data_IF_334752441581
#
_entry.id   IF_334752441581
#
_cell.length_a   1.000
_cell.length_b   1.000
_cell.length_c   1.000
_cell.angle_alpha   90.00
_cell.angle_beta   90.00
_cell.angle_gamma   90.00
#
_symmetry.space_group_name_H-M   'P 1'
#
loop_
_entity.id
_entity.type
_entity.pdbx_description
1 polymer ?
#
# COMPACT_ATOMS: atom_id res chain seq x y z
N UNK A 1 -15.66 -13.60 29.97
CA UNK A 1 -16.05 -14.18 28.92
C UNK A 1 -17.09 -13.14 27.98
N UNK A 2 -18.43 -12.61 28.30
CA UNK A 2 -18.56 -11.31 27.84
C UNK A 2 -17.93 -10.05 27.62
N UNK A 3 -17.07 -9.68 28.30
CA UNK A 3 -16.06 -8.51 27.95
C UNK A 3 -15.32 -8.80 27.14
N UNK A 4 -14.60 -10.05 26.93
CA UNK A 4 -13.95 -10.61 26.07
C UNK A 4 -14.42 -10.61 24.52
N UNK A 5 -15.71 -10.92 24.41
CA UNK A 5 -16.74 -11.24 23.20
C UNK A 5 -16.56 -10.15 22.88
N UNK A 6 -17.07 -8.40 23.77
CA UNK A 6 -17.02 -7.23 23.38
C UNK A 6 -15.94 -6.90 22.68
N UNK A 7 -15.30 -6.85 23.35
CA UNK A 7 -13.51 -6.60 23.37
C UNK A 7 -13.16 -7.36 21.65
N UNK A 8 -13.11 -8.43 21.57
CA UNK A 8 -13.11 -9.03 20.01
C UNK A 8 -14.10 -8.50 18.98
N UNK A 9 -15.22 -8.36 19.23
CA UNK A 9 -16.34 -7.55 18.08
C UNK A 9 -15.84 -6.34 17.83
N UNK A 10 -15.82 -5.32 18.71
CA UNK A 10 -15.33 -4.02 18.92
C UNK A 10 -13.84 -4.21 17.84
N UNK A 11 -12.99 -4.99 17.94
CA UNK A 11 -11.37 -4.75 17.40
C UNK A 11 -11.86 -5.16 16.29
N UNK A 12 -12.72 -6.38 16.22
CA UNK A 12 -13.20 -6.57 14.47
C UNK A 12 -13.73 -5.12 13.33
N UNK A 13 -15.11 -4.68 14.24
CA UNK A 13 -15.66 -3.78 13.54
C UNK A 13 -14.66 -2.54 13.19
N UNK A 14 -13.60 -2.27 14.25
CA UNK A 14 -12.68 -1.28 13.93
C UNK A 14 -11.60 -1.48 12.98
N UNK A 15 -11.31 -3.14 13.28
CA UNK A 15 -10.45 -3.50 12.07
C UNK A 15 -10.66 -3.68 11.10
N UNK A 16 -11.74 -4.04 10.50
CA UNK A 16 -12.64 -4.46 9.45
C UNK A 16 -12.71 -2.77 8.65
N UNK A 17 -13.10 -1.70 9.24
CA UNK A 17 -13.12 -0.14 9.04
C UNK A 17 -12.10 0.15 8.13
N UNK A 18 -11.11 0.27 9.18
CA UNK A 18 -9.59 0.43 8.83
C UNK A 18 -8.83 -0.03 7.40
N UNK A 19 -9.02 -1.52 7.50
CA UNK A 19 -8.35 -2.15 5.99
C UNK A 19 -9.52 -1.78 5.13
N UNK A 20 -10.62 -1.76 5.28
CA UNK A 20 -11.57 -1.20 4.28
C UNK A 20 -10.42 0.21 3.48
N UNK A 21 -11.01 1.23 4.49
CA UNK A 21 -9.73 2.15 3.98
C UNK A 21 -8.13 2.35 3.63
N UNK A 22 -7.81 1.79 3.80
CA UNK A 22 -6.59 1.40 3.61
C UNK A 22 -6.67 0.82 1.98
N UNK A 23 -7.52 -0.36 1.77
CA UNK A 23 -7.72 -0.41 0.60
C UNK A 23 -8.35 0.27 -0.11
N UNK A 24 -9.16 1.10 0.09
CA UNK A 24 -9.53 2.28 -0.66
C UNK A 24 -8.64 3.40 -1.25
N UNK A 25 -8.06 3.84 -0.17
CA UNK A 25 -6.69 4.33 -0.14
C UNK A 25 -5.93 4.23 -1.23
N UNK A 26 -5.06 2.82 -1.28
CA UNK A 26 -4.17 2.25 -2.52
C UNK A 26 -4.53 2.11 -3.77
N UNK A 27 -6.44 1.74 -3.71
CA UNK A 27 -7.36 1.67 -4.76
C UNK A 27 -7.13 2.88 -5.72
N UNK A 28 -7.62 4.13 -4.97
CA UNK A 28 -7.65 5.33 -5.33
C UNK A 28 -6.15 6.12 -5.91
N UNK A 29 -4.86 5.27 -5.29
CA UNK A 29 -3.52 5.72 -5.55
C UNK A 29 -3.41 5.14 -6.64
N UNK A 30 -3.29 3.70 -6.94
CA UNK A 30 -3.24 2.93 -8.20
C UNK A 30 -4.33 3.41 -9.48
N UNK A 31 -5.93 3.68 -9.27
CA UNK A 31 -6.48 4.22 -10.42
C UNK A 31 -6.26 5.82 -10.94
N UNK A 32 -5.57 6.94 -9.92
CA UNK A 32 -4.90 7.73 -10.35
C UNK A 32 -3.66 8.05 -11.26
N UNK A 33 -2.83 6.98 -10.32
CA UNK A 33 -1.25 6.95 -11.13
C UNK A 33 -1.09 5.80 -12.09
N UNK A 34 -2.00 4.97 -12.17
CA UNK A 34 -1.65 3.70 -12.98
C UNK A 34 0.01 2.71 -13.26
N UNK A 35 0.30 3.10 -11.79
CA UNK A 35 2.20 2.55 -11.48
C UNK A 35 2.03 1.08 -10.81
N UNK A 36 2.81 0.17 -11.35
CA UNK A 36 3.01 -1.17 -10.76
C UNK A 36 2.87 -1.20 -9.54
N UNK A 37 3.93 -0.47 -8.86
CA UNK A 37 4.71 -0.26 -7.74
C UNK A 37 3.17 -0.24 -6.65
N UNK A 38 2.33 0.98 -7.20
CA UNK A 38 0.70 0.53 -6.70
C UNK A 38 -0.18 -0.26 -7.07
N UNK A 39 -0.06 -0.96 -7.69
CA UNK A 39 -0.82 -2.30 -8.17
C UNK A 39 -0.43 -3.13 -6.87
N UNK A 40 0.69 -3.69 -6.84
CA UNK A 40 1.49 -4.61 -5.79
C UNK A 40 1.33 -4.25 -4.77
N UNK A 41 1.26 -2.87 -4.33
CA UNK A 41 0.79 -2.42 -2.87
C UNK A 41 -0.92 -3.29 -3.02
N UNK A 42 -1.60 -2.21 -3.80
CA UNK A 42 -2.94 -3.01 -3.48
C UNK A 42 -3.39 -4.28 -3.37
N UNK A 43 -2.85 -5.26 -3.96
CA UNK A 43 -2.57 -6.77 -3.90
C UNK A 43 -2.19 -6.68 -2.52
N UNK A 44 -1.01 -6.51 -1.87
CA UNK A 44 -0.16 -6.85 -0.82
C UNK A 44 -1.50 -6.78 0.41
N UNK A 45 -2.38 -4.90 0.11
CA UNK A 45 -3.38 -4.73 0.94
C UNK A 45 -4.57 -5.98 1.53
N UNK A 46 -5.10 -6.27 -0.18
CA UNK A 46 -6.03 -7.46 -0.54
C UNK A 46 -5.80 -8.29 0.57
N UNK A 47 -4.60 -9.15 0.09
CA UNK A 47 -4.39 -10.62 0.34
C UNK A 47 -4.32 -10.47 2.34
N UNK A 48 -3.60 -9.53 2.54
CA UNK A 48 -2.97 -9.56 3.97
C UNK A 48 -4.45 -9.45 4.71
N UNK A 49 -5.43 -8.71 4.19
CA UNK A 49 -6.50 -8.61 4.68
C UNK A 49 -7.51 -9.91 4.81
N UNK A 50 -7.82 -10.27 3.88
CA UNK A 50 -8.00 -11.59 3.36
C UNK A 50 -7.89 -12.90 4.57
N UNK A 51 -6.08 -12.56 4.29
CA UNK A 51 -5.61 -13.63 5.71
C UNK A 51 -6.35 -13.15 6.69
N UNK A 52 -6.12 -11.95 7.30
CA UNK A 52 -6.75 -11.79 8.21
C UNK A 52 -7.89 -11.95 9.12
N UNK A 53 -9.12 -11.80 7.70
CA UNK A 53 -10.37 -12.69 8.05
C UNK A 53 -10.47 -14.05 8.19
N UNK A 54 -9.65 -15.10 6.67
CA UNK A 54 -9.99 -15.90 6.89
C UNK A 54 -9.19 -16.73 8.04
N UNK A 55 -7.67 -16.40 8.74
CA UNK A 55 -7.39 -16.87 9.95
C UNK A 55 -7.24 -16.52 11.16
N UNK A 56 -8.04 -15.28 11.41
CA UNK A 56 -7.67 -15.02 12.55
C UNK A 56 -9.04 -14.43 13.19
N UNK A 57 -10.02 -13.59 12.18
CA UNK A 57 -11.47 -13.70 12.42
C UNK A 57 -12.29 -14.79 12.35
N UNK A 58 -11.86 -15.80 11.42
CA UNK A 58 -13.03 -17.14 11.14
C UNK A 58 -12.39 -17.97 12.65
N UNK A 59 -10.98 -17.74 12.97
CA UNK A 59 -10.86 -19.12 14.31
C UNK A 59 -11.65 -18.32 15.50
N UNK A 60 -11.84 -16.96 15.63
CA UNK A 60 -12.46 -16.10 16.98
C UNK A 60 -13.48 -16.46 16.60
N UNK A 61 -14.46 -16.07 15.97
CA UNK A 61 -15.70 -16.38 15.10
C UNK A 61 -16.40 -17.74 15.95
N UNK A 62 -15.08 -19.27 15.19
CA UNK A 62 -15.50 -20.28 15.37
C UNK A 62 -15.42 -20.70 17.08
N UNK A 63 -14.49 -19.99 17.71
CA UNK A 63 -14.29 -20.56 18.84
C UNK A 63 -15.62 -20.08 19.58
N UNK A 64 -16.43 -18.44 19.26
CA UNK A 64 -17.14 -18.06 19.96
C UNK A 64 -18.70 -18.93 19.82
N UNK A 65 -18.60 -19.45 18.69
CA UNK A 65 -19.67 -20.21 18.29
C UNK A 65 -19.43 -21.72 18.66
N UNK A 66 -18.74 -22.29 18.86
CA UNK A 66 -18.45 -23.49 19.04
C UNK A 66 -18.59 -23.77 20.38
N UNK A 67 -18.19 -22.38 21.04
CA UNK A 67 -18.46 -22.64 23.06
C UNK A 67 -19.99 -22.70 23.38
N UNK A 68 -20.50 -22.41 22.01
CA UNK A 68 -22.25 -21.95 22.32
C UNK A 68 -23.05 -23.45 22.11
N UNK A 69 -22.28 -24.02 21.22
CA UNK A 69 -22.82 -25.32 20.62
C UNK A 69 -22.21 -26.69 21.35
N UNK A 70 -22.75 -27.83 21.75
CA UNK A 70 -22.35 -28.77 22.32
C UNK A 70 -21.73 -29.82 21.55
N UNK A 71 -20.44 -29.35 21.09
CA UNK A 71 -19.95 -30.08 19.54
C UNK A 71 -18.84 -31.10 19.85
N UNK A 72 -18.87 -32.36 19.43
CA UNK A 72 -17.82 -33.15 19.83
C UNK A 72 -16.29 -32.83 20.06
N UNK A 73 -15.81 -32.57 21.06
CA UNK A 73 -13.99 -32.41 21.21
C UNK A 73 -13.37 -32.47 20.60
N UNK A 74 -13.45 -33.86 19.85
CA UNK A 74 -12.22 -34.03 19.05
C UNK A 74 -12.72 -33.37 17.13
N UNK A 75 -13.96 -32.94 16.98
CA UNK A 75 -14.25 -32.00 16.05
C UNK A 75 -13.70 -30.46 16.00
N UNK A 76 -14.19 -30.26 17.21
CA UNK A 76 -13.95 -28.53 18.02
C UNK A 76 -12.24 -28.49 17.25
N UNK A 77 -11.29 -29.60 18.10
CA UNK A 77 -10.15 -29.52 18.29
C UNK A 77 -9.45 -29.38 16.94
N UNK A 78 -10.30 -30.63 15.30
CA UNK A 78 -9.87 -30.06 14.44
C UNK A 78 -10.02 -28.96 13.30
N UNK A 79 -11.27 -28.46 14.09
CA UNK A 79 -11.42 -27.29 13.26
C UNK A 79 -10.67 -25.77 13.26
N UNK A 80 -10.64 -25.78 15.20
CA UNK A 80 -9.48 -24.75 15.14
C UNK A 80 -8.55 -24.61 14.47
N UNK A 81 -7.71 -26.02 14.21
CA UNK A 81 -6.59 -25.75 13.33
C UNK A 81 -6.69 -25.27 12.16
N UNK A 82 -7.90 -26.43 11.37
CA UNK A 82 -7.71 -26.43 9.89
C UNK A 82 -8.10 -24.73 9.52
N UNK A 83 -9.20 -23.96 10.20
CA UNK A 83 -9.45 -22.50 9.57
C UNK A 83 -8.64 -21.92 9.12
N UNK A 84 -7.48 -21.47 10.19
CA UNK A 84 -6.49 -20.41 10.34
C UNK A 84 -5.50 -20.98 9.00
N UNK A 85 -5.50 -22.24 8.90
CA UNK A 85 -4.70 -22.41 7.49
C UNK A 85 -5.21 -22.61 6.54
N UNK A 86 -6.43 -22.07 5.85
CA UNK A 86 -7.27 -21.60 4.94
C UNK A 86 -6.76 -20.10 4.81
N UNK A 87 -6.14 -19.07 5.60
CA UNK A 87 -5.91 -17.99 5.35
C UNK A 87 -3.82 -18.12 5.13
N UNK A 88 -3.55 -19.01 5.34
CA UNK A 88 -1.80 -18.70 4.89
C UNK A 88 -1.76 -18.67 3.79
N UNK A 89 -2.18 -19.62 2.73
CA UNK A 89 -2.06 -18.55 1.00
C UNK A 89 -1.79 -17.37 0.95
N UNK A 90 -2.88 -16.49 1.16
CA UNK A 90 -3.10 -15.60 1.12
C UNK A 90 -2.08 -14.72 1.84
N UNK A 91 -1.45 -15.06 3.39
CA UNK A 91 -0.21 -14.39 4.03
C UNK A 91 0.92 -14.91 2.89
N UNK A 92 1.09 -15.30 2.30
CA UNK A 92 2.27 -15.92 1.30
C UNK A 92 2.22 -15.10 0.54
N UNK A 93 0.76 -15.02 -0.20
CA UNK A 93 0.58 -13.62 -1.39
C UNK A 93 1.08 -12.43 -0.41
N UNK A 94 0.87 -12.07 0.13
CA UNK A 94 1.04 -10.94 0.84
C UNK A 94 2.20 -10.79 0.93
N UNK A 95 3.23 -11.77 1.75
CA UNK A 95 4.39 -11.29 1.96
C UNK A 95 5.51 -11.59 0.36
N UNK A 96 4.57 -12.12 -0.86
CA UNK A 96 5.56 -12.23 -1.71
C UNK A 96 5.16 -10.68 -2.39
N UNK A 97 4.11 -9.63 -2.69
CA UNK A 97 3.78 -8.90 -2.77
C UNK A 97 4.33 -7.76 -1.85
N UNK A 98 4.87 -7.83 -0.55
CA UNK A 98 5.42 -6.74 0.50
C UNK A 98 6.65 -6.79 -0.38
N UNK A 99 7.57 -7.65 -0.46
CA UNK A 99 8.89 -7.84 -0.93
C UNK A 99 9.08 -7.38 -2.58
N UNK A 100 7.90 -7.60 -3.47
CA UNK A 100 8.71 -7.00 -4.80
C UNK A 100 7.86 -5.76 -4.70
N UNK A 101 7.19 -5.29 -3.69
CA UNK A 101 7.00 -3.54 -3.59
C UNK A 101 8.34 -2.88 -3.38
N UNK A 102 9.12 -3.38 -2.05
CA UNK A 102 10.10 -3.23 -1.81
C UNK A 102 11.68 -2.96 -3.31
N UNK A 103 11.44 -3.74 -3.70
CA UNK A 103 12.46 -4.09 -4.91
C UNK A 103 11.77 -3.77 -6.42
N UNK A 104 10.80 -3.02 -6.69
CA UNK A 104 10.37 -2.43 -7.33
C UNK A 104 10.55 -0.66 -6.87
N UNK A 105 10.73 -0.25 -6.25
CA UNK A 105 10.74 0.81 -5.20
C UNK A 105 12.42 1.20 -5.42
N UNK A 106 13.21 0.16 -5.12
CA UNK A 106 14.32 0.30 -5.21
C UNK A 106 15.12 -0.38 -6.60
N UNK A 107 13.76 -0.49 -7.76
CA UNK A 107 14.69 -0.56 -9.03
C UNK A 107 15.61 -1.81 -9.15
N UNK A 108 15.30 -2.83 -8.53
CA UNK A 108 16.12 -4.02 -8.21
C UNK A 108 16.35 -4.66 -9.52
N UNK A 109 17.39 -5.02 -9.98
CA UNK A 109 17.12 -6.16 -11.07
C UNK A 109 17.08 -7.87 -10.96
N UNK A 110 17.16 -7.71 -9.62
CA UNK A 110 16.48 -9.59 -9.36
C UNK A 110 14.98 -9.54 -9.28
N UNK A 111 13.92 -8.13 -9.70
CA UNK A 111 12.95 -8.34 -9.95
C UNK A 111 12.24 -9.37 -10.98
N UNK A 112 13.05 -10.13 -12.12
CA UNK A 112 12.27 -11.04 -12.45
C UNK A 112 12.74 -12.14 -12.03
N UNK A 113 13.68 -12.81 -10.94
CA UNK A 113 14.27 -13.77 -11.10
C UNK A 113 13.56 -14.01 -9.83
N UNK A 114 12.81 -13.11 -9.06
CA UNK A 114 12.44 -12.74 -7.34
C UNK A 114 11.48 -13.91 -7.30
N UNK A 115 10.30 -14.28 -8.50
CA UNK A 115 9.69 -15.24 -8.10
C UNK A 115 10.17 -16.88 -8.36
N UNK A 116 11.00 -16.94 -8.99
CA UNK A 116 11.51 -18.16 -9.09
C UNK A 116 12.17 -18.87 -7.92
N UNK A 117 12.99 -17.94 -7.08
CA UNK A 117 13.18 -17.65 -5.75
C UNK A 117 12.78 -18.00 -4.72
N UNK A 118 11.62 -17.07 -4.55
CA UNK A 118 11.00 -16.75 -2.85
C UNK A 118 10.45 -18.04 -2.77
N UNK A 119 9.00 -18.82 -4.16
CA UNK A 119 8.25 -19.74 -3.53
C UNK A 119 9.20 -20.92 -4.05
N UNK A 120 10.06 -21.77 -4.59
CA UNK A 120 10.81 -22.60 -4.24
C UNK A 120 11.70 -22.34 -2.68
N UNK A 121 11.91 -21.40 -2.47
CA UNK A 121 12.96 -21.68 -1.17
C UNK A 121 11.63 -21.54 0.22
N UNK A 122 10.37 -21.05 -0.41
CA UNK A 122 9.77 -21.05 0.69
C UNK A 122 9.20 -22.67 0.77
N UNK A 123 9.17 -23.35 0.03
CA UNK A 123 8.65 -24.58 -0.44
C UNK A 123 9.98 -25.69 0.48
N UNK A 124 10.71 -25.05 0.17
CA UNK A 124 12.35 -26.14 0.61
C UNK A 124 11.85 -25.83 2.42
N UNK A 125 11.66 -24.49 2.58
CA UNK A 125 11.85 -24.28 4.14
C UNK A 125 10.51 -25.13 4.68
N UNK A 126 9.53 -24.67 4.25
CA UNK A 126 8.35 -25.64 4.76
C UNK A 126 8.85 -27.22 5.00
N UNK A 127 9.37 -28.11 4.01
CA UNK A 127 9.69 -29.33 4.01
C UNK A 127 10.71 -29.70 5.01
N UNK A 128 11.76 -28.87 5.09
CA UNK A 128 12.56 -28.73 6.21
C UNK A 128 12.00 -28.64 7.36
N UNK A 129 11.31 -27.92 7.80
CA UNK A 129 10.15 -27.63 9.20
C UNK A 129 9.60 -28.90 9.36
N UNK A 130 8.96 -29.89 8.19
CA UNK A 130 8.39 -31.01 8.48
C UNK A 130 9.22 -31.98 8.52
N UNK A 131 10.62 -32.18 8.51
CA UNK A 131 11.40 -33.05 8.54
C UNK A 131 12.19 -33.23 10.28
N UNK A 132 12.02 -31.98 10.61
CA UNK A 132 12.72 -31.45 11.57
C UNK A 132 11.46 -31.68 12.71
N UNK A 133 10.24 -31.41 12.62
CA UNK A 133 9.22 -31.86 13.48
C UNK A 133 9.17 -33.48 13.35
N UNK A 134 9.39 -34.14 12.18
CA UNK A 134 9.13 -35.83 11.95
C UNK A 134 10.24 -36.17 12.67
N UNK A 135 11.78 -36.01 12.44
CA UNK A 135 12.60 -36.43 13.58
C UNK A 135 13.05 -36.23 14.87
N UNK A 136 11.79 -35.24 15.18
CA UNK A 136 11.62 -35.19 16.65
C UNK A 136 12.79 -33.92 17.53
N UNK A 137 13.83 -33.51 16.01
CA UNK A 137 14.15 -32.69 16.46
C UNK A 137 13.87 -30.68 17.04
N UNK A 138 12.17 -30.89 16.63
CA UNK A 138 11.71 -30.02 17.07
C UNK A 138 10.49 -30.29 17.85
N UNK A 139 10.40 -30.67 18.81
CA UNK A 139 9.12 -31.51 19.13
C UNK A 139 8.58 -30.33 19.22
N UNK A 140 6.44 -30.80 18.89
CA UNK A 140 5.54 -30.04 18.97
C UNK A 140 5.31 -29.87 20.71
N UNK A 141 5.00 -28.73 21.44
CA UNK A 141 4.54 -28.57 21.84
C UNK A 141 3.05 -28.90 22.42
N UNK A 142 2.77 -29.35 24.08
CA UNK A 142 1.60 -29.82 24.14
C UNK A 142 0.45 -28.81 23.71
N UNK A 143 0.72 -27.59 23.13
CA UNK A 143 0.09 -26.67 23.03
C UNK A 143 0.78 -26.15 21.38
N UNK A 144 0.19 -26.88 20.87
CA UNK A 144 0.07 -26.85 18.79
C UNK A 144 0.07 -25.74 18.15
N UNK A 145 -1.41 -25.12 19.42
CA UNK A 145 -1.79 -23.65 18.38
C UNK A 145 -0.82 -22.99 18.78
N UNK A 146 -0.12 -22.81 20.30
CA UNK A 146 0.84 -21.77 20.11
C UNK A 146 2.10 -21.30 19.13
N UNK A 147 2.60 -23.05 19.22
CA UNK A 147 3.94 -23.45 18.66
C UNK A 147 3.53 -22.70 16.96
N UNK A 148 2.45 -23.06 16.11
CA UNK A 148 2.12 -22.54 14.71
C UNK A 148 2.25 -21.26 15.06
N UNK A 149 1.32 -20.27 16.20
CA UNK A 149 1.48 -18.85 16.14
C UNK A 149 3.05 -18.34 15.76
N UNK A 150 4.05 -19.11 16.91
CA UNK A 150 5.29 -18.60 17.09
C UNK A 150 6.13 -19.03 15.60
N UNK A 151 6.05 -19.87 14.75
CA UNK A 151 6.74 -20.15 13.68
C UNK A 151 5.75 -19.21 12.70
N UNK A 152 4.41 -18.90 12.52
CA UNK A 152 4.19 -18.04 11.18
C UNK A 152 4.48 -16.35 12.08
N UNK A 153 4.93 -15.99 13.34
CA UNK A 153 4.94 -14.52 13.74
C UNK A 153 6.63 -14.61 13.56
N UNK A 154 7.53 -15.71 13.57
CA UNK A 154 9.13 -15.88 13.04
C UNK A 154 9.25 -15.39 11.73
N UNK A 155 8.14 -16.02 10.66
CA UNK A 155 8.60 -16.07 9.77
C UNK A 155 8.11 -14.57 9.15
N UNK A 156 6.97 -14.15 9.37
CA UNK A 156 6.69 -12.61 8.91
C UNK A 156 7.81 -12.07 9.39
N UNK A 157 8.28 -11.72 10.55
CA UNK A 157 9.16 -10.95 11.18
C UNK A 157 11.04 -11.23 10.25
N UNK A 158 10.79 -12.22 10.01
CA UNK A 158 12.13 -12.48 8.79
C UNK A 158 11.60 -11.80 7.72
N UNK A 159 10.30 -12.09 7.08
CA UNK A 159 10.11 -11.27 6.08
C UNK A 159 10.16 -10.00 6.14
N UNK A 160 9.86 -9.11 7.02
CA UNK A 160 10.16 -7.76 7.51
C UNK A 160 11.01 -7.35 7.43
N UNK A 161 12.05 -8.11 8.29
CA UNK A 161 13.45 -7.77 8.04
C UNK A 161 14.27 -7.75 6.73
N UNK A 162 13.68 -8.62 5.68
CA UNK A 162 14.26 -8.60 4.77
C UNK A 162 13.37 -7.40 3.59
N UNK A 163 12.72 -7.04 3.83
CA UNK A 163 12.13 -5.54 3.42
C UNK A 163 12.66 -4.26 4.08
N UNK A 164 13.35 -4.03 5.07
CA UNK A 164 13.91 -3.47 5.59
C UNK A 164 15.34 -3.50 4.93
N UNK A 165 15.92 -4.55 4.83
CA UNK A 165 17.38 -5.38 4.14
C UNK A 165 17.20 -4.13 3.01
N UNK A 166 16.09 -4.56 1.73
CA UNK A 166 16.38 -4.06 0.75
C UNK A 166 16.52 -2.56 0.78
N UNK A 167 15.37 -1.91 1.32
CA UNK A 167 15.86 -0.34 1.86
C UNK A 167 17.37 -0.06 2.81
N UNK A 168 17.80 -0.86 3.55
CA UNK A 168 18.86 -0.62 3.68
C UNK A 168 20.46 -0.61 3.06
N UNK A 169 20.31 -1.68 1.83
CA UNK A 169 21.14 -1.91 1.26
C UNK A 169 21.56 -1.01 -0.32
N UNK A 170 19.76 -0.59 -0.33
CA UNK A 170 19.58 0.68 -1.93
C UNK A 170 20.86 2.42 -1.45
N UNK A 171 21.66 1.55 -2.23
CA UNK A 171 22.82 3.07 -2.26
C UNK A 171 22.53 3.91 -2.42
N UNK A 172 21.69 4.67 -3.37
CA UNK A 172 20.65 5.64 -3.39
C UNK A 172 19.27 5.71 -3.36
N UNK A 173 18.23 6.77 -2.87
CA UNK A 173 17.35 6.39 -3.02
C UNK A 173 17.05 6.77 -4.52
N UNK A 174 15.81 5.71 -5.34
CA UNK A 174 15.80 5.61 -6.81
C UNK A 174 14.75 6.74 -6.73
N UNK A 175 14.54 6.78 -8.11
CA UNK A 175 13.92 8.12 -8.99
C UNK A 175 12.40 7.48 -8.09
N UNK A 176 12.09 6.65 -8.20
CA UNK A 176 10.79 5.79 -7.95
C UNK A 176 10.54 6.28 -6.27
N UNK A 177 11.48 5.81 -5.77
CA UNK A 177 11.15 5.72 -4.16
C UNK A 177 11.20 7.11 -3.85
N UNK A 178 11.92 8.25 -4.18
CA UNK A 178 11.61 9.79 -4.13
C UNK A 178 10.39 9.99 -4.60
N UNK A 179 9.61 9.79 -5.30
CA UNK A 179 8.50 10.42 -6.05
C UNK A 179 7.37 9.67 -5.12
N UNK A 180 7.25 8.65 -4.79
CA UNK A 180 6.18 8.03 -3.59
C UNK A 180 6.96 8.17 -2.56
N UNK A 181 7.98 9.35 -2.28
CA UNK A 181 8.20 9.96 -0.82
C UNK A 181 8.27 8.83 0.20
N UNK A 182 8.63 7.22 -0.29
CA UNK A 182 9.09 6.49 0.46
C UNK A 182 10.83 6.15 0.75
N UNK A 183 11.14 6.99 2.17
CA UNK A 183 12.57 6.79 2.38
C UNK A 183 12.41 6.02 3.71
N UNK A 184 13.93 5.80 3.81
CA UNK A 184 14.43 4.32 4.94
C UNK A 184 13.57 4.57 6.05
N UNK A 185 13.55 5.48 6.53
CA UNK A 185 12.26 5.96 7.85
C UNK A 185 11.08 5.68 8.03
N UNK A 186 10.43 5.94 6.94
CA UNK A 186 9.17 5.11 6.39
C UNK A 186 9.43 3.76 6.34
N UNK A 187 10.11 2.97 6.22
CA UNK A 187 10.42 1.42 5.89
C UNK A 187 10.87 1.32 7.58
N UNK A 188 11.64 2.39 7.94
CA UNK A 188 11.83 1.44 9.80
C UNK A 188 10.62 1.55 10.48
N UNK A 189 10.07 2.46 10.39
CA UNK A 189 8.81 3.14 11.07
C UNK A 189 7.61 1.66 10.86
N UNK A 190 7.32 1.29 9.16
CA UNK A 190 6.45 0.37 9.18
C UNK A 190 7.05 -0.83 9.94
N UNK A 191 8.52 -1.28 10.02
CA UNK A 191 8.77 -2.27 10.55
C UNK A 191 9.18 -2.64 11.88
N UNK A 192 8.51 -1.27 12.78
CA UNK A 192 8.82 -0.97 13.99
C UNK A 192 7.22 -1.42 14.41
N UNK A 193 6.14 -1.01 13.80
CA UNK A 193 4.84 -1.31 13.90
C UNK A 193 4.45 -2.79 14.49
N UNK A 194 5.28 -3.50 12.92
CA UNK A 194 5.32 -5.11 12.74
C UNK A 194 5.86 -5.87 14.01
N UNK A 195 7.15 -5.58 14.88
CA UNK A 195 7.81 -5.72 16.03
C UNK A 195 6.64 -5.35 17.04
N UNK A 196 6.05 -4.10 17.35
CA UNK A 196 4.84 -3.93 18.52
C UNK A 196 3.95 -5.31 18.41
N UNK A 197 3.14 -5.68 17.12
CA UNK A 197 2.32 -6.56 17.51
C UNK A 197 3.08 -8.30 17.45
N UNK A 198 4.05 -8.24 16.62
CA UNK A 198 4.98 -9.47 16.92
C UNK A 198 5.11 -9.95 18.20
N UNK A 199 5.71 -9.20 19.10
CA UNK A 199 6.05 -8.76 20.88
C UNK A 199 4.30 -8.93 21.71
N UNK A 200 3.28 -8.55 21.24
CA UNK A 200 2.01 -8.71 21.87
C UNK A 200 1.69 -9.83 21.95
N UNK A 201 2.02 -11.01 20.58
CA UNK A 201 1.46 -11.84 20.07
C UNK A 201 2.52 -13.69 20.80
N UNK A 202 3.82 -13.10 21.24
CA UNK A 202 4.70 -13.79 22.14
C UNK A 202 3.90 -13.25 23.57
N UNK A 203 3.94 -12.62 23.83
CA UNK A 203 3.33 -12.62 25.09
C UNK A 203 1.88 -12.60 25.58
N UNK A 204 1.48 -13.53 24.53
CA UNK A 204 -0.10 -13.84 24.39
C UNK A 204 -0.26 -14.50 25.90
N UNK A 205 0.30 -15.56 26.08
CA UNK A 205 -0.17 -16.50 27.29
C UNK A 205 0.13 -15.16 29.11
N UNK A 206 0.85 -14.29 28.76
CA UNK A 206 0.62 -13.20 29.86
C UNK A 206 -0.71 -12.47 30.13
N UNK A 207 -0.76 -11.75 28.73
CA UNK A 207 -1.93 -10.84 28.42
C UNK A 207 -2.97 -11.50 27.87
N UNK A 208 -3.02 -12.58 27.24
CA UNK A 208 -4.32 -13.56 26.85
C UNK A 208 -5.12 -12.27 25.49
N UNK A 209 -6.38 -12.03 26.11
CA UNK A 209 -6.86 -11.51 24.98
C UNK A 209 -6.63 -10.11 24.65
N UNK A 210 -5.96 -9.12 25.33
CA UNK A 210 -4.94 -7.96 25.20
C UNK A 210 -4.20 -7.94 24.02
N UNK A 211 -3.39 -9.10 24.49
CA UNK A 211 -2.50 -9.05 23.10
C UNK A 211 -3.12 -9.80 22.27
N UNK A 212 -4.08 -10.20 21.63
CA UNK A 212 -5.02 -10.62 20.50
C UNK A 212 -5.28 -9.25 20.00
N UNK A 213 -6.12 -8.04 20.92
CA UNK A 213 -6.72 -7.13 20.45
C UNK A 213 -5.45 -6.07 20.04
N UNK A 214 -4.24 -5.98 20.76
CA UNK A 214 -3.50 -5.38 20.57
C UNK A 214 -2.76 -5.99 19.19
N UNK A 215 -2.24 -6.72 18.80
CA UNK A 215 -1.84 -7.61 17.79
C UNK A 215 -2.26 -7.36 16.64
N UNK A 216 -3.66 -7.73 16.75
CA UNK A 216 -4.16 -7.15 15.20
C UNK A 216 -4.71 -5.74 15.03
N UNK A 217 -4.82 -4.69 16.02
CA UNK A 217 -5.07 -3.20 15.81
C UNK A 217 -3.68 -2.72 14.96
N UNK A 218 -2.13 -3.67 15.73
CA UNK A 218 -1.26 -3.16 14.88
C UNK A 218 -0.75 -3.52 13.45
N UNK A 219 -1.27 -4.41 13.87
CA UNK A 219 -1.90 -5.22 11.97
C UNK A 219 -2.22 -4.32 11.05
N UNK A 220 -3.28 -3.86 11.29
CA UNK A 220 -4.18 -3.12 10.48
C UNK A 220 -3.54 -2.03 10.31
N UNK A 221 -2.87 -1.65 11.79
CA UNK A 221 -1.94 -0.33 11.53
C UNK A 221 -0.82 -0.23 10.58
N UNK A 222 -0.40 -1.33 10.09
CA UNK A 222 0.72 -1.71 9.51
C UNK A 222 -0.03 -1.33 8.49
N UNK A 223 -1.21 -2.13 7.85
CA UNK A 223 -1.65 -2.36 6.52
C UNK A 223 -2.05 -0.92 6.28
N UNK A 224 -2.41 0.23 6.98
CA UNK A 224 -3.12 1.56 6.20
C UNK A 224 -1.40 2.42 5.71
N UNK A 225 -0.49 1.61 7.05
CA UNK A 225 0.38 3.45 6.99
C UNK A 225 1.21 3.22 5.45
N UNK A 226 1.54 1.98 4.41
CA UNK A 226 2.19 2.33 3.54
C UNK A 226 1.12 3.12 3.00
N UNK A 227 0.03 3.05 2.26
CA UNK A 227 -1.14 3.70 1.35
C UNK A 227 -1.37 5.57 1.83
N UNK A 228 -1.12 5.42 3.15
CA UNK A 228 -1.35 6.21 3.81
C UNK A 228 -0.20 7.52 3.98
N UNK A 229 1.38 7.18 3.86
CA UNK A 229 2.23 7.34 3.84
C UNK A 229 2.51 8.14 2.39
N UNK A 230 2.28 6.99 1.26
CA UNK A 230 1.90 7.49 0.17
C UNK A 230 1.12 8.44 -0.37
N UNK A 231 0.00 8.46 -0.25
CA UNK A 231 -0.90 9.57 -0.11
C UNK A 231 -0.72 10.90 0.16
N UNK A 232 -0.18 10.58 1.51
CA UNK A 232 -0.11 12.40 2.28
C UNK A 232 1.10 12.82 1.88
N UNK A 233 2.53 12.24 0.89
CA UNK A 233 3.60 12.67 0.76
C UNK A 233 3.29 13.30 -0.83
N UNK A 234 2.31 12.26 -1.19
CA UNK A 234 2.17 13.38 -2.53
C UNK A 234 0.94 13.96 -2.62
N UNK A 235 0.57 14.63 -1.51
CA UNK A 235 -0.18 15.59 -0.89
C UNK A 235 0.12 16.96 -0.84
N UNK A 236 1.02 16.31 -0.69
CA UNK A 236 2.65 17.41 -0.59
C UNK A 236 3.65 17.90 -1.43
N UNK A 237 4.35 16.39 -2.14
CA UNK A 237 5.02 16.70 -3.02
C UNK A 237 4.15 17.16 -4.22
N UNK A 238 3.80 18.53 -4.83
CA UNK A 238 3.57 19.06 -5.56
C UNK A 238 4.27 18.32 -7.27
N UNK A 239 3.39 17.99 -7.84
CA UNK A 239 3.57 17.12 -9.04
C UNK A 239 4.75 17.01 -9.85
N UNK A 240 5.66 15.83 -10.00
CA UNK A 240 7.05 15.73 -10.16
C UNK A 240 6.86 16.17 -11.54
N UNK A 241 6.23 16.70 -11.96
CA UNK A 241 5.89 17.03 -13.76
C UNK A 241 5.65 18.19 -14.00
N UNK A 242 5.52 19.22 -12.27
CA UNK A 242 5.15 20.42 -12.74
C UNK A 242 6.79 21.32 -13.32
N UNK A 243 6.25 21.03 -14.95
CA UNK A 243 7.31 21.73 -15.27
C UNK A 243 6.73 23.43 -15.06
N UNK A 244 7.91 24.22 -15.23
CA UNK A 244 7.41 25.72 -14.83
C UNK A 244 6.92 26.08 -15.70
N UNK A 245 6.20 27.29 -16.04
CA UNK A 245 5.44 27.56 -16.90
C UNK A 245 6.13 27.96 -18.23
N UNK A 246 7.48 28.71 -17.81
CA UNK A 246 8.62 28.61 -18.64
C UNK A 246 8.94 27.97 -19.25
N UNK A 247 9.06 26.53 -19.01
CA UNK A 247 9.85 25.21 -19.68
C UNK A 247 8.83 24.85 -20.36
N UNK A 248 7.19 24.61 -19.96
CA UNK A 248 6.23 24.63 -20.69
C UNK A 248 5.93 25.42 -22.14
N UNK A 249 6.26 26.61 -21.97
CA UNK A 249 6.59 27.96 -23.06
C UNK A 249 7.45 27.11 -23.76
N UNK A 250 8.81 26.63 -23.63
CA UNK A 250 9.56 26.35 -24.07
C UNK A 250 9.57 24.59 -24.88
N UNK A 251 8.96 24.10 -23.92
CA UNK A 251 8.48 22.70 -24.72
C UNK A 251 7.56 23.05 -25.98
N UNK A 252 6.55 23.82 -25.77
CA UNK A 252 5.56 23.91 -26.97
C UNK A 252 5.88 25.34 -27.57
N UNK A 253 7.35 25.87 -27.69
CA UNK A 253 7.36 26.93 -28.35
C UNK A 253 6.60 28.10 -28.71
N UNK A 254 6.64 28.51 -27.21
CA UNK A 254 5.25 29.48 -27.01
C UNK A 254 5.58 30.52 -27.27
N UNK A 255 5.66 31.79 -28.08
CA UNK A 255 6.29 33.21 -27.55
C UNK A 255 5.71 33.76 -26.28
N UNK A 256 6.52 35.18 -25.90
CA UNK A 256 6.06 35.66 -24.76
C UNK A 256 4.81 36.25 -24.96
N UNK A 257 4.08 36.54 -26.30
CA UNK A 257 3.33 37.10 -26.25
C UNK A 257 1.65 35.92 -26.14
N UNK A 258 2.37 34.47 -26.72
CA UNK A 258 1.12 34.10 -26.40
C UNK A 258 1.08 33.69 -25.20
N UNK A 259 2.41 33.26 -24.41
CA UNK A 259 2.02 33.22 -22.91
C UNK A 259 1.39 33.80 -21.80
N UNK A 260 1.47 35.09 -22.06
CA UNK A 260 0.22 35.87 -22.03
C UNK A 260 -0.80 36.11 -21.67
N UNK A 261 -1.25 35.90 -23.07
CA UNK A 261 -2.78 35.23 -23.51
C UNK A 261 -3.21 33.83 -22.44
N UNK A 262 -2.06 32.82 -23.07
CA UNK A 262 -2.48 31.53 -22.20
C UNK A 262 -2.73 31.57 -20.64
N UNK A 263 -2.15 32.68 -19.55
CA UNK A 263 -2.18 32.89 -18.99
C UNK A 263 -3.74 33.64 -18.53
N UNK A 264 -4.08 34.86 -19.12
CA UNK A 264 -5.31 35.31 -19.49
C UNK A 264 -6.29 34.10 -19.50
N UNK A 265 -6.00 33.53 -20.66
CA UNK A 265 -7.43 32.46 -20.78
C UNK A 265 -7.39 30.87 -19.93
N UNK A 266 -6.22 30.93 -19.01
CA UNK A 266 -6.77 30.38 -17.72
C UNK A 266 -7.29 30.95 -16.53
N UNK A 267 -7.04 32.24 -16.48
CA UNK A 267 -7.32 32.67 -15.67
C UNK A 267 -9.22 33.18 -15.90
N UNK A 268 -9.67 32.27 -17.04
CA UNK A 268 -11.00 32.61 -17.16
C UNK A 268 -11.52 33.11 -18.39
N UNK A 269 -11.17 34.28 -18.57
CA UNK A 269 -11.03 35.63 -19.04
C UNK A 269 -11.70 35.31 -20.93
N UNK A 270 -12.86 36.37 -21.38
CA UNK A 270 -13.01 36.10 -22.67
C UNK A 270 -11.94 36.67 -23.54
N UNK A 271 -12.51 36.46 -24.93
CA UNK A 271 -11.59 37.01 -25.70
C UNK A 271 -11.41 38.14 -25.96
N UNK A 272 -12.42 38.66 -25.73
CA UNK A 272 -12.84 40.70 -25.29
C UNK A 272 -12.11 41.12 -24.57
N UNK A 273 -12.15 40.54 -23.36
CA UNK A 273 -11.03 40.99 -22.05
C UNK A 273 -9.82 40.76 -22.19
N UNK A 274 -9.55 39.94 -22.51
CA UNK A 274 -7.80 39.66 -23.14
C UNK A 274 -7.58 40.88 -24.06
N UNK A 275 -8.48 41.27 -25.05
CA UNK A 275 -7.91 42.28 -26.09
C UNK A 275 -7.66 43.28 -25.26
N UNK A 276 -8.75 43.82 -24.55
CA UNK A 276 -9.11 45.00 -23.60
C UNK A 276 -7.70 45.16 -22.96
N UNK A 277 -7.58 44.17 -22.09
CA UNK A 277 -6.41 43.96 -21.10
C UNK A 277 -4.81 44.11 -21.66
N UNK A 278 -4.70 43.36 -23.00
CA UNK A 278 -3.40 43.39 -23.43
C UNK A 278 -3.28 44.38 -24.85
N UNK A 279 -3.98 45.58 -24.81
CA UNK A 279 -4.31 46.39 -25.74
C UNK A 279 -4.15 46.53 -26.75
N UNK A 280 -4.61 45.44 -27.58
CA UNK A 280 -4.73 44.64 -28.75
C UNK A 280 -6.26 44.40 -29.14
N UNK A 281 -6.11 44.25 -30.60
CA UNK A 281 -7.88 43.91 -31.12
C UNK A 281 -8.30 42.65 -30.69
N UNK A 282 -8.97 42.37 -30.77
CA UNK A 282 -10.09 41.10 -30.51
C UNK A 282 -9.58 40.08 -31.54
N UNK A 283 -9.35 40.47 -32.92
CA UNK A 283 -9.18 39.59 -34.30
C UNK A 283 -7.50 38.63 -33.69
N UNK A 284 -6.15 40.13 -33.27
CA UNK A 284 -5.35 39.40 -33.06
C UNK A 284 -5.33 38.71 -31.84
N UNK A 285 -6.26 38.55 -30.75
CA UNK A 285 -6.21 37.47 -29.90
C UNK A 285 -6.72 36.52 -30.18
N UNK A 286 -7.98 36.04 -31.18
CA UNK A 286 -8.27 35.03 -32.16
C UNK A 286 -7.00 34.42 -32.59
N UNK A 287 -5.93 35.10 -33.63
CA UNK A 287 -5.09 34.88 -34.02
C UNK A 287 -3.98 33.95 -33.54
N UNK A 288 -3.88 34.55 -31.78
CA UNK A 288 -3.01 33.63 -31.29
C UNK A 288 -3.78 32.67 -30.39
N UNK A 289 -4.66 32.69 -30.37
CA UNK A 289 -5.55 31.62 -29.96
C UNK A 289 -5.34 30.29 -31.35
N UNK A 290 -5.27 30.99 -32.31
CA UNK A 290 -5.68 29.46 -33.14
C UNK A 290 -4.10 28.84 -33.49
N UNK A 291 -3.12 30.08 -33.28
CA UNK A 291 -1.63 29.55 -33.10
C UNK A 291 -0.92 28.50 -31.88
N UNK A 292 -1.96 29.46 -30.40
CA UNK A 292 -1.61 28.52 -29.27
C UNK A 292 -2.27 26.98 -29.33
N UNK A 293 -3.39 27.12 -29.90
CA UNK A 293 -3.91 25.88 -30.10
C UNK A 293 -3.32 24.45 -31.22
N UNK A 294 -2.79 25.20 -32.35
CA UNK A 294 -2.08 24.23 -33.36
C UNK A 294 -0.85 23.56 -32.26
N UNK A 295 0.22 24.85 -31.96
CA UNK A 295 1.11 24.61 -31.50
C UNK A 295 1.37 23.69 -30.03
N UNK A 296 0.17 23.46 -29.19
CA UNK A 296 -0.50 22.35 -28.32
C UNK A 296 -1.05 21.18 -28.57
N UNK A 297 -1.32 21.40 -29.51
CA UNK A 297 -2.31 20.43 -30.12
C UNK A 297 -3.65 20.10 -29.58
N UNK A 298 -4.05 21.04 -29.46
CA UNK A 298 -6.09 21.21 -28.43
C UNK A 298 -6.60 21.84 -29.63
N UNK A 299 -7.91 21.78 -28.92
CA UNK A 299 -9.03 21.86 -29.85
C UNK A 299 -9.81 22.85 -29.26
N UNK A 300 -9.93 23.44 -28.45
CA UNK A 300 -10.54 24.52 -27.58
C UNK A 300 -9.83 25.06 -25.97
N UNK A 301 -10.28 26.51 -26.02
CA UNK A 301 -9.63 26.65 -24.42
C UNK A 301 -9.72 25.94 -23.57
N UNK A 302 -10.87 25.22 -23.10
CA UNK A 302 -10.93 24.40 -21.82
C UNK A 302 -9.93 23.16 -22.05
N UNK A 303 -9.62 22.90 -23.00
CA UNK A 303 -8.15 22.06 -23.53
C UNK A 303 -7.29 22.00 -22.79
N UNK A 304 -6.78 23.36 -23.56
CA UNK A 304 -5.93 24.56 -23.34
C UNK A 304 -5.65 24.54 -21.59
N UNK A 305 -6.49 24.97 -20.88
CA UNK A 305 -6.30 25.09 -19.37
C UNK A 305 -6.46 24.04 -18.55
N UNK A 306 -6.81 23.15 -19.02
CA UNK A 306 -6.63 21.39 -18.67
C UNK A 306 -5.32 21.27 -19.07
N UNK A 307 -4.49 21.15 -20.36
CA UNK A 307 -3.14 20.90 -20.73
C UNK A 307 -2.22 21.81 -19.64
N UNK A 308 -2.19 23.14 -19.50
CA UNK A 308 -1.46 24.01 -18.87
C UNK A 308 -1.55 23.99 -17.20
N UNK A 309 -2.60 22.84 -16.47
CA UNK A 309 -2.94 22.70 -15.44
C UNK A 309 -2.26 21.38 -15.27
N UNK A 310 -2.26 20.80 -16.45
CA UNK A 310 -1.88 19.17 -15.91
C UNK A 310 -0.10 19.13 -15.91
N UNK A 311 0.33 20.15 -16.94
CA UNK A 311 1.81 20.07 -16.94
C UNK A 311 2.54 20.88 -16.01
N UNK A 312 1.47 22.02 -15.80
CA UNK A 312 2.50 23.14 -15.03
C UNK A 312 2.45 23.34 -13.22
N UNK A 313 0.91 22.56 -12.94
CA UNK A 313 0.22 22.12 -11.69
C UNK A 313 -0.53 23.51 -11.19
N UNK A 314 0.27 25.26 -11.79
CA UNK A 314 -0.18 26.23 -11.55
C UNK A 314 -1.55 26.31 -12.69
N UNK A 315 -2.25 27.35 -12.49
CA UNK A 315 -3.11 28.30 -12.60
C UNK A 315 -3.91 28.66 -11.65
#
# INVERSE_FOLDING_TARGET
MWIENIAYIVTFVLSAGLSAFGILIAFQLYHQYKKPELAVMLYQQVFLFSFLIYSVWGNITLRIILNDIELNPDLSARLSVFIPMIGLPFMVVSWFMLLRFAMLLNSSKALRIFPYVFFPTLVVMIFVLILLIHNKVLPIPNDADLFIIRILVGLNLLIHFFFLLAFALAKKETIVAKEFGFKKREAAVFVAIVLIYSAAMSFFNMFGYISICISIAFTFAAGIYLPFIVRFQNRFSKHPNNMDFEAFCEAYEISKREAEIIIEICSGKTNKAIADKLFITLQTVKDHNHRIFTKTGVKSRVQLSNLVRQKTGKV
#
